data_IF_506362304134
#
_entry.id   IF_506362304134
#
_cell.length_a   1.000
_cell.length_b   1.000
_cell.length_c   1.000
_cell.angle_alpha   90.00
_cell.angle_beta   90.00
_cell.angle_gamma   90.00
#
_symmetry.space_group_name_H-M   'P 1'
#
loop_
_entity.id
_entity.type
_entity.pdbx_description
1 polymer ?
#
# COMPACT_ATOMS: atom_id res chain seq x y z
N UNK A 1 -51.64 -56.50 43.05
CA UNK A 1 -50.52 -55.50 42.91
C UNK A 1 -49.32 -56.80 42.30
N UNK A 2 -49.67 -55.67 41.27
CA UNK A 2 -48.47 -55.88 39.91
C UNK A 2 -46.95 -55.27 40.13
N UNK A 3 -46.10 -55.93 40.17
CA UNK A 3 -44.65 -55.63 40.52
C UNK A 3 -43.95 -54.99 38.77
N UNK A 4 -44.10 -53.93 38.97
CA UNK A 4 -43.26 -53.61 37.75
C UNK A 4 -42.24 -53.64 37.63
N UNK A 5 -41.08 -54.32 36.59
CA UNK A 5 -39.61 -54.87 36.65
C UNK A 5 -39.00 -53.43 36.73
N UNK A 6 -37.99 -53.67 37.59
CA UNK A 6 -36.97 -51.97 38.17
C UNK A 6 -35.91 -51.86 36.77
N UNK A 7 -35.89 -52.96 35.84
CA UNK A 7 -34.83 -53.33 34.92
C UNK A 7 -35.05 -52.33 33.60
N UNK A 8 -35.99 -51.85 33.31
CA UNK A 8 -36.53 -50.75 32.17
C UNK A 8 -36.12 -49.61 32.61
N UNK A 9 -35.98 -48.86 33.77
CA UNK A 9 -35.35 -47.50 33.96
C UNK A 9 -33.69 -47.45 33.79
N UNK A 10 -32.65 -48.64 34.40
CA UNK A 10 -31.62 -48.40 34.06
C UNK A 10 -31.26 -47.86 32.75
N UNK A 11 -31.94 -48.88 31.56
CA UNK A 11 -31.78 -48.71 30.25
C UNK A 11 -31.74 -47.35 29.51
N UNK A 12 -33.02 -47.17 29.73
CA UNK A 12 -33.40 -45.27 29.22
C UNK A 12 -32.17 -44.61 29.43
N UNK A 13 -31.85 -44.35 31.46
CA UNK A 13 -30.68 -43.42 31.40
C UNK A 13 -29.52 -43.90 30.98
N UNK A 14 -29.03 -44.65 30.59
CA UNK A 14 -27.60 -44.92 30.14
C UNK A 14 -27.82 -44.29 29.20
N UNK A 15 -29.07 -44.27 28.16
CA UNK A 15 -28.89 -44.17 26.71
C UNK A 15 -28.82 -42.81 26.53
N UNK A 16 -29.84 -42.02 27.26
CA UNK A 16 -29.42 -40.86 27.47
C UNK A 16 -28.33 -40.04 27.74
N UNK A 17 -27.22 -40.35 28.98
CA UNK A 17 -26.13 -39.92 29.07
C UNK A 17 -25.31 -40.22 28.25
N UNK A 18 -25.25 -40.94 27.36
CA UNK A 18 -24.22 -41.36 25.89
C UNK A 18 -24.67 -39.93 24.69
N UNK A 19 -25.79 -39.94 24.78
CA UNK A 19 -26.77 -39.03 23.63
C UNK A 19 -25.97 -37.14 23.84
N UNK A 20 -25.34 -36.69 25.50
CA UNK A 20 -24.96 -35.62 25.68
C UNK A 20 -23.40 -35.75 26.14
N UNK A 21 -22.56 -36.66 25.65
CA UNK A 21 -21.14 -36.53 25.63
C UNK A 21 -20.21 -36.76 23.54
N UNK A 22 -21.38 -36.53 23.30
CA UNK A 22 -20.77 -36.30 21.79
C UNK A 22 -20.83 -34.48 21.09
N UNK A 23 -21.21 -34.01 21.53
CA UNK A 23 -21.69 -32.39 21.40
C UNK A 23 -20.44 -31.24 22.57
N UNK A 24 -18.90 -31.68 21.77
CA UNK A 24 -18.01 -30.64 22.14
C UNK A 24 -16.78 -31.16 21.39
N UNK A 25 -17.34 -31.02 20.13
CA UNK A 25 -15.79 -30.82 19.25
C UNK A 25 -15.46 -28.98 19.03
N UNK A 26 -15.04 -28.83 20.49
CA UNK A 26 -14.49 -27.74 20.24
C UNK A 26 -13.19 -27.71 19.23
N UNK A 27 -13.34 -27.22 18.64
CA UNK A 27 -12.25 -26.86 17.02
C UNK A 27 -11.70 -25.42 18.22
N UNK A 28 -10.26 -26.17 18.63
CA UNK A 28 -9.61 -24.54 18.98
C UNK A 28 -9.76 -23.76 17.94
N UNK A 29 -9.69 -22.34 18.36
CA UNK A 29 -9.84 -21.46 17.83
C UNK A 29 -7.69 -21.76 17.01
N UNK A 30 -7.66 -21.97 15.41
CA UNK A 30 -6.57 -21.47 15.24
C UNK A 30 -5.56 -20.17 16.00
N UNK A 31 -4.56 -20.59 16.88
CA UNK A 31 -3.74 -19.15 17.02
C UNK A 31 -3.35 -18.73 15.91
N UNK A 32 -3.84 -16.99 16.09
CA UNK A 32 -3.49 -16.09 15.14
C UNK A 32 -2.08 -15.95 14.45
N UNK A 33 -2.24 -15.83 13.21
CA UNK A 33 -1.17 -16.30 12.30
C UNK A 33 0.40 -15.25 12.84
N UNK A 34 1.31 -15.55 13.09
CA UNK A 34 2.21 -14.81 13.41
C UNK A 34 2.64 -14.10 11.91
N UNK A 35 2.76 -13.01 11.46
CA UNK A 35 2.36 -12.38 10.54
C UNK A 35 4.38 -11.37 10.43
N UNK A 36 4.92 -12.04 11.79
CA UNK A 36 6.10 -11.95 11.24
C UNK A 36 6.78 -12.95 10.54
N UNK A 37 6.30 -14.17 10.64
CA UNK A 37 7.19 -15.52 9.79
C UNK A 37 5.78 -15.66 8.66
N UNK A 38 4.84 -15.23 8.62
CA UNK A 38 3.74 -15.23 7.33
C UNK A 38 2.84 -13.92 7.26
N UNK A 39 3.65 -13.25 6.49
CA UNK A 39 2.82 -11.60 6.31
C UNK A 39 1.26 -12.33 4.93
N UNK A 40 1.13 -13.31 4.62
CA UNK A 40 -0.01 -13.59 4.27
C UNK A 40 -0.32 -13.20 2.48
N UNK A 41 0.99 -12.84 2.20
CA UNK A 41 1.37 -12.36 0.70
C UNK A 41 2.42 -13.27 0.16
N UNK A 42 2.87 -13.16 -1.14
CA UNK A 42 3.80 -12.84 -1.56
C UNK A 42 5.16 -12.42 -1.55
N UNK A 43 6.14 -12.59 -1.47
CA UNK A 43 7.08 -11.52 -1.32
C UNK A 43 7.48 -10.70 -2.83
N UNK A 44 6.97 -8.86 -3.10
CA UNK A 44 6.93 -8.34 -4.03
C UNK A 44 8.92 -8.28 -4.47
N UNK A 45 9.12 -8.67 -5.55
CA UNK A 45 10.38 -8.41 -5.83
C UNK A 45 10.57 -7.75 -7.25
N UNK A 46 9.89 -7.69 -8.29
CA UNK A 46 9.71 -6.29 -9.10
C UNK A 46 8.77 -5.49 -8.96
N UNK A 47 8.79 -4.02 -9.21
CA UNK A 47 8.10 -2.80 -9.02
C UNK A 47 8.25 -2.06 -10.19
N UNK A 48 6.89 -2.14 -11.10
CA UNK A 48 6.58 -1.13 -12.06
C UNK A 48 6.04 -0.29 -11.44
N UNK A 49 6.60 1.08 -11.75
CA UNK A 49 6.20 2.28 -11.24
C UNK A 49 6.06 3.18 -12.60
N UNK A 50 4.49 3.80 -12.93
CA UNK A 50 4.66 4.40 -14.29
C UNK A 50 4.21 5.92 -13.76
N UNK A 51 4.42 6.43 -14.27
CA UNK A 51 4.30 7.90 -13.69
C UNK A 51 3.69 8.84 -15.26
N UNK A 52 2.44 9.28 -15.23
CA UNK A 52 1.79 10.20 -16.38
C UNK A 52 1.12 11.34 -16.16
N UNK A 53 1.42 12.13 -16.85
CA UNK A 53 1.71 13.37 -16.64
C UNK A 53 -0.24 14.09 -16.60
N UNK A 54 -0.43 15.04 -15.90
CA UNK A 54 -2.00 15.66 -15.62
C UNK A 54 -1.79 16.67 -15.31
N UNK A 55 -3.50 17.94 -15.61
CA UNK A 55 -3.61 18.72 -15.32
C UNK A 55 -4.54 19.17 -14.38
N UNK A 56 -4.72 19.93 -13.16
CA UNK A 56 -5.54 19.88 -12.55
C UNK A 56 -6.60 20.50 -13.09
N UNK A 57 -7.84 20.21 -13.30
CA UNK A 57 -9.23 20.83 -14.19
C UNK A 57 -9.15 22.16 -13.34
N UNK A 58 -10.22 22.85 -13.82
CA UNK A 58 -10.83 24.27 -13.81
C UNK A 58 -11.51 24.43 -12.40
N UNK A 59 -10.50 24.91 -11.34
CA UNK A 59 -11.38 25.46 -10.27
C UNK A 59 -11.25 24.41 -9.03
N UNK A 60 -10.16 23.35 -9.29
CA UNK A 60 -9.79 22.22 -8.60
C UNK A 60 -8.57 22.54 -8.00
N UNK A 61 -8.50 22.47 -6.52
CA UNK A 61 -6.78 22.27 -5.82
C UNK A 61 -6.32 21.07 -5.50
N UNK A 62 -4.81 21.08 -5.82
CA UNK A 62 -4.20 19.50 -5.30
C UNK A 62 -4.95 19.51 -3.58
N UNK A 63 -5.09 18.54 -3.03
CA UNK A 63 -5.15 18.55 -2.01
C UNK A 63 -4.89 17.13 -1.04
N UNK A 64 -5.12 16.56 -0.09
CA UNK A 64 -4.95 15.44 0.34
C UNK A 64 -6.55 14.01 -0.27
N UNK A 65 -7.44 14.71 -0.73
CA UNK A 65 -8.58 14.27 -1.08
C UNK A 65 -9.10 14.07 -2.52
N UNK A 66 -7.77 14.12 -3.38
CA UNK A 66 -7.56 13.87 -4.91
C UNK A 66 -8.07 13.03 -5.64
N UNK A 67 -9.41 13.11 -6.41
CA UNK A 67 -9.67 12.16 -7.43
C UNK A 67 -9.14 12.00 -8.39
N UNK A 68 -9.47 10.37 -9.41
CA UNK A 68 -9.49 10.61 -10.96
C UNK A 68 -9.90 12.00 -11.53
N UNK A 69 -10.63 12.22 -10.99
CA UNK A 69 -12.08 13.00 -11.89
C UNK A 69 -11.58 14.35 -11.76
N UNK A 70 -10.35 14.86 -10.74
CA UNK A 70 -9.87 16.23 -10.83
C UNK A 70 -8.82 16.32 -11.91
N UNK A 71 -8.50 15.33 -12.52
CA UNK A 71 -7.68 15.68 -13.17
C UNK A 71 -7.74 15.48 -14.56
N UNK A 72 -7.35 15.91 -15.83
CA UNK A 72 -7.09 15.54 -17.05
C UNK A 72 -5.60 15.11 -17.12
N UNK A 73 -5.48 13.80 -17.39
CA UNK A 73 -4.46 12.98 -17.93
C UNK A 73 -4.17 13.15 -19.39
N UNK A 74 -2.53 13.49 -19.59
CA UNK A 74 -2.00 13.22 -20.72
C UNK A 74 -2.21 11.93 -21.27
N UNK A 75 -1.71 11.25 -22.27
CA UNK A 75 -1.94 10.29 -22.83
C UNK A 75 -0.31 9.57 -23.17
N UNK A 76 0.55 10.10 -22.98
CA UNK A 76 2.40 10.19 -22.69
C UNK A 76 2.36 9.49 -21.01
N UNK A 77 3.06 8.62 -21.16
CA UNK A 77 3.43 8.30 -19.46
C UNK A 77 4.84 7.45 -19.83
N UNK A 78 5.82 7.96 -18.71
CA UNK A 78 7.09 7.22 -18.54
C UNK A 78 6.90 5.88 -17.52
N UNK A 79 8.01 5.18 -17.31
CA UNK A 79 8.16 3.75 -16.78
C UNK A 79 9.15 3.50 -16.43
N UNK A 80 9.04 3.53 -15.17
CA UNK A 80 10.64 2.47 -14.24
C UNK A 80 10.09 0.69 -13.70
N UNK A 81 11.04 -0.17 -14.31
CA UNK A 81 11.05 -1.53 -14.05
C UNK A 81 12.08 -1.73 -12.61
N UNK A 82 12.32 -2.13 -11.54
CA UNK A 82 12.86 -2.14 -10.65
C UNK A 82 12.69 -3.75 -10.48
N UNK A 83 14.28 -4.55 -10.37
CA UNK A 83 13.84 -5.96 -10.34
C UNK A 83 15.11 -6.66 -9.26
N UNK A 84 14.31 -6.90 -8.17
CA UNK A 84 15.32 -7.17 -6.95
C UNK A 84 15.50 -8.84 -6.06
N UNK A 85 14.66 -9.37 -7.25
CA UNK A 85 14.84 -10.43 -7.31
C UNK A 85 16.39 -11.38 -6.84
N UNK A 86 17.40 -10.94 -7.55
CA UNK A 86 19.26 -11.43 -7.43
C UNK A 86 19.37 -10.70 -6.27
N UNK A 87 18.98 -10.08 -5.07
CA UNK A 87 19.29 -9.12 -4.01
C UNK A 87 19.94 -8.17 -4.35
N UNK A 88 19.93 -7.91 -5.72
CA UNK A 88 20.34 -6.45 -6.23
C UNK A 88 19.50 -5.49 -6.91
N UNK A 89 19.14 -4.84 -7.07
CA UNK A 89 18.32 -3.97 -7.41
C UNK A 89 18.79 -3.26 -8.77
N UNK A 90 18.29 -4.25 -9.86
CA UNK A 90 18.09 -3.38 -11.21
C UNK A 90 17.15 -3.16 -11.99
N UNK A 91 17.53 -1.99 -12.61
CA UNK A 91 16.23 -1.53 -13.95
C UNK A 91 16.38 -2.23 -15.05
N UNK A 92 15.28 -2.26 -15.15
CA UNK A 92 14.93 -2.85 -16.84
C UNK A 92 15.46 -1.67 -17.93
N UNK A 93 16.22 -2.25 -18.87
CA UNK A 93 16.25 -0.93 -19.73
C UNK A 93 15.71 -1.20 -21.11
N UNK A 94 15.65 -0.64 -22.10
CA UNK A 94 14.80 -0.48 -23.75
C UNK A 94 13.38 -0.67 -23.03
N UNK A 95 12.56 -0.71 -24.38
CA UNK A 95 11.27 -0.94 -24.52
C UNK A 95 10.46 -0.07 -23.70
N UNK A 96 10.85 1.53 -23.82
CA UNK A 96 10.10 2.40 -22.78
C UNK A 96 10.53 2.58 -21.97
N UNK A 97 11.48 2.01 -21.11
CA UNK A 97 11.70 1.98 -19.83
C UNK A 97 12.83 3.46 -19.39
N UNK A 98 12.23 3.94 -18.20
CA UNK A 98 13.66 4.83 -18.26
C UNK A 98 13.84 4.68 -16.42
N UNK A 99 15.10 5.43 -16.57
CA UNK A 99 16.10 4.94 -15.27
C UNK A 99 15.90 6.29 -14.20
N UNK A 100 15.47 7.14 -14.51
CA UNK A 100 14.48 8.50 -13.93
C UNK A 100 13.58 9.14 -14.59
N UNK A 101 12.73 9.44 -13.64
CA UNK A 101 11.66 10.62 -14.35
C UNK A 101 12.17 11.64 -14.57
N UNK A 102 11.61 12.00 -15.78
CA UNK A 102 11.61 13.94 -16.18
C UNK A 102 10.24 14.35 -16.01
N UNK A 103 10.17 15.41 -15.05
CA UNK A 103 8.65 16.25 -14.58
C UNK A 103 9.27 17.55 -14.62
N UNK A 104 8.24 18.34 -14.75
CA UNK A 104 7.49 19.69 -14.73
C UNK A 104 7.03 20.03 -13.30
N UNK A 105 7.76 21.00 -12.61
CA UNK A 105 7.58 21.63 -11.62
C UNK A 105 6.34 22.65 -11.92
N UNK A 106 5.21 22.99 -10.61
CA UNK A 106 4.16 23.94 -10.40
C UNK A 106 4.66 24.70 -10.61
N UNK A 107 6.04 25.51 -11.11
CA UNK A 107 6.51 27.13 -10.95
C UNK A 107 6.39 26.62 -12.58
N UNK A 108 6.90 25.63 -13.45
CA UNK A 108 6.99 25.84 -14.93
C UNK A 108 5.76 25.96 -15.72
N UNK A 109 4.92 24.76 -15.19
CA UNK A 109 3.30 24.68 -15.34
C UNK A 109 2.43 24.65 -14.39
N UNK A 110 1.62 25.77 -14.34
CA UNK A 110 0.88 25.71 -13.14
C UNK A 110 -0.22 24.61 -13.13
N UNK A 111 -0.52 23.81 -12.19
CA UNK A 111 -1.51 22.88 -12.14
C UNK A 111 -1.16 21.46 -12.55
N UNK A 112 0.20 21.57 -12.94
CA UNK A 112 0.71 20.08 -12.89
C UNK A 112 0.67 19.34 -12.09
N UNK A 113 -0.14 17.98 -12.43
CA UNK A 113 0.40 16.87 -11.56
C UNK A 113 0.62 15.54 -11.91
N UNK A 114 0.52 14.87 -11.67
CA UNK A 114 1.48 13.36 -12.20
C UNK A 114 0.57 12.35 -11.45
N UNK A 115 0.29 11.15 -12.34
CA UNK A 115 -0.47 10.05 -11.50
C UNK A 115 0.65 9.28 -11.47
N UNK A 116 0.94 8.60 -10.10
CA UNK A 116 1.99 7.63 -9.85
C UNK A 116 1.37 6.74 -9.50
N UNK A 117 1.31 5.18 -10.22
CA UNK A 117 1.16 4.08 -10.38
C UNK A 117 1.90 2.78 -10.37
N UNK A 118 2.10 2.53 -8.81
CA UNK A 118 3.14 1.10 -9.01
C UNK A 118 1.57 -0.43 -8.83
N UNK A 119 2.65 -1.41 -9.51
CA UNK A 119 2.54 -2.26 -9.91
C UNK A 119 3.64 -3.62 -9.26
N UNK A 120 3.52 -4.40 -8.46
CA UNK A 120 4.35 -5.37 -7.98
C UNK A 120 4.12 -6.58 -8.87
N UNK A 121 5.42 -7.44 -8.73
CA UNK A 121 4.98 -9.06 -8.97
C UNK A 121 6.50 -9.66 -8.70
N UNK A 122 6.27 -10.72 -8.39
CA UNK A 122 6.77 -11.80 -7.29
C UNK A 122 8.09 -12.09 -8.46
N UNK A 123 9.06 -12.85 -7.87
CA UNK A 123 10.16 -13.36 -8.63
C UNK A 123 9.85 -14.01 -10.34
N UNK A 124 8.57 -14.80 -10.50
CA UNK A 124 8.36 -15.09 -11.48
C UNK A 124 7.74 -14.60 -12.26
N UNK A 125 7.13 -12.73 -11.96
CA UNK A 125 6.71 -12.03 -12.57
C UNK A 125 5.21 -12.09 -12.45
N UNK A 126 4.46 -12.75 -11.34
CA UNK A 126 3.28 -12.95 -11.39
C UNK A 126 2.65 -11.36 -10.77
N UNK A 127 1.86 -10.97 -11.01
CA UNK A 127 1.05 -10.02 -10.97
C UNK A 127 0.71 -10.10 -9.02
N UNK A 128 0.76 -9.12 -8.02
CA UNK A 128 0.70 -9.31 -7.13
C UNK A 128 -0.35 -8.20 -5.98
N UNK A 129 -0.90 -7.23 -6.91
CA UNK A 129 -1.46 -5.77 -6.39
C UNK A 129 -2.86 -6.50 -5.84
N UNK A 130 -3.77 -7.55 -6.15
CA UNK A 130 -4.53 -8.32 -5.30
C UNK A 130 -4.04 -9.05 -4.23
N UNK A 131 -2.81 -9.15 -4.01
CA UNK A 131 -2.72 -10.16 -3.07
C UNK A 131 -2.92 -8.59 -1.92
N UNK A 132 -2.02 -7.71 -2.01
CA UNK A 132 -1.98 -6.56 -1.12
C UNK A 132 -3.32 -5.83 -0.81
N UNK A 133 -4.17 -5.82 -1.93
CA UNK A 133 -5.46 -5.41 -1.45
C UNK A 133 -6.64 -6.02 -1.01
N UNK A 134 -6.39 -7.62 -0.93
CA UNK A 134 -7.41 -8.63 -0.26
C UNK A 134 -7.67 -7.73 0.99
N UNK A 135 -8.98 -8.33 1.32
CA UNK A 135 -9.89 -7.96 2.44
C UNK A 135 -8.89 -7.81 3.73
N UNK A 136 -8.09 -9.37 3.59
CA UNK A 136 -7.05 -9.53 5.48
C UNK A 136 -5.93 -8.41 5.11
N UNK A 137 -5.37 -7.97 4.06
CA UNK A 137 -3.91 -7.25 3.86
C UNK A 137 -4.47 -5.86 3.44
N UNK A 138 -5.70 -5.87 2.86
CA UNK A 138 -5.41 -3.99 2.78
C UNK A 138 -5.61 -2.82 4.16
N UNK A 139 -5.76 -3.33 5.23
CA UNK A 139 -5.48 -2.99 6.43
C UNK A 139 -4.35 -2.74 6.83
N UNK A 140 -3.31 -3.32 6.53
CA UNK A 140 -1.54 -3.67 6.88
C UNK A 140 -0.66 -3.29 5.92
N UNK A 141 -1.20 -2.63 4.44
CA UNK A 141 -0.27 -1.92 3.48
C UNK A 141 -0.63 -0.36 3.38
N UNK A 142 0.34 0.41 3.45
CA UNK A 142 0.66 1.65 3.12
C UNK A 142 2.46 1.87 2.44
N UNK A 143 1.76 2.85 1.29
CA UNK A 143 3.25 3.17 0.46
C UNK A 143 3.51 4.32 1.43
N UNK A 144 4.98 4.70 1.84
CA UNK A 144 5.36 5.77 2.14
C UNK A 144 6.56 6.28 1.14
N UNK A 145 6.43 7.91 1.01
CA UNK A 145 6.86 8.66 -0.30
C UNK A 145 8.25 9.33 0.47
N UNK A 146 9.77 9.12 0.53
CA UNK A 146 10.04 9.26 1.57
C UNK A 146 11.57 10.19 0.65
N UNK A 147 11.46 11.62 0.71
CA UNK A 147 12.51 12.56 0.28
C UNK A 147 13.81 12.03 0.75
N UNK A 148 14.87 11.70 -0.16
CA UNK A 148 16.42 11.72 0.65
C UNK A 148 16.70 12.88 0.50
N UNK A 149 17.46 13.71 1.06
CA UNK A 149 18.12 14.88 1.65
C UNK A 149 19.62 14.53 1.26
N UNK A 150 20.08 13.78 1.76
CA UNK A 150 21.57 13.42 1.60
C UNK A 150 21.64 12.14 1.79
N UNK A 151 22.86 11.10 1.11
CA UNK A 151 23.53 10.25 1.76
C UNK A 151 25.29 10.29 2.11
N UNK A 152 25.39 10.61 2.94
CA UNK A 152 26.70 10.31 3.51
C UNK A 152 27.06 9.14 4.32
N UNK A 153 28.04 8.29 4.06
CA UNK A 153 28.27 7.20 4.95
C UNK A 153 27.23 5.93 4.74
N UNK A 154 26.44 5.93 3.81
CA UNK A 154 25.57 5.29 3.55
C UNK A 154 24.51 5.20 4.71
N UNK A 155 24.30 6.69 5.17
CA UNK A 155 23.57 7.46 6.05
C UNK A 155 22.34 8.28 5.33
N UNK A 156 21.27 7.62 5.04
CA UNK A 156 20.25 8.58 4.43
C UNK A 156 19.56 9.24 5.61
N UNK A 157 19.87 10.84 4.58
CA UNK A 157 18.78 11.83 5.39
C UNK A 157 17.35 11.96 4.63
N UNK A 158 15.95 12.13 5.41
CA UNK A 158 15.22 12.32 5.21
C UNK A 158 14.72 13.82 5.26
N UNK A 159 13.60 14.12 4.71
CA UNK A 159 12.91 15.44 4.70
C UNK A 159 11.98 14.64 6.10
N UNK A 160 11.85 15.42 7.29
CA UNK A 160 10.96 15.19 8.07
C UNK A 160 9.60 15.93 8.41
N UNK A 161 9.54 16.89 7.74
CA UNK A 161 8.28 17.90 7.64
C UNK A 161 7.64 17.90 6.03
N UNK A 162 6.41 18.20 5.86
CA UNK A 162 5.68 18.26 4.70
C UNK A 162 6.58 19.34 4.07
N UNK A 163 7.05 20.79 4.62
CA UNK A 163 7.39 21.78 4.02
C UNK A 163 8.88 21.94 4.13
N UNK A 164 9.39 20.81 3.92
CA UNK A 164 10.92 20.64 3.37
C UNK A 164 10.53 19.93 2.58
N UNK A 165 9.71 18.82 1.79
CA UNK A 165 9.85 18.50 0.92
C UNK A 165 9.62 19.09 -0.64
N UNK A 166 9.98 18.74 -1.50
CA UNK A 166 9.99 19.37 -2.93
C UNK A 166 8.96 19.02 -3.82
N UNK A 167 8.10 17.79 -3.28
CA UNK A 167 7.12 16.97 -3.85
C UNK A 167 5.91 17.35 -2.23
N UNK A 168 4.29 17.57 -3.14
CA UNK A 168 3.34 16.98 -2.06
C UNK A 168 2.59 15.47 -3.22
N UNK A 169 1.71 14.89 -2.41
CA UNK A 169 1.33 13.05 -2.81
C UNK A 169 0.00 13.43 -1.93
N UNK A 170 -0.92 12.51 -2.79
CA UNK A 170 -2.06 12.19 -2.80
C UNK A 170 -2.38 10.47 -2.57
N UNK A 171 -2.70 10.04 -1.63
CA UNK A 171 -3.72 8.43 -2.42
C UNK A 171 -4.65 9.03 -2.81
N UNK A 172 -4.78 8.14 -4.34
CA UNK A 172 -6.25 7.89 -4.71
C UNK A 172 -6.51 6.57 -5.05
N UNK A 173 -6.13 5.56 -4.58
CA UNK A 173 -6.52 4.24 -4.66
C UNK A 173 -7.82 3.93 -4.72
N UNK A 174 -8.81 2.71 -5.37
CA UNK A 174 -9.94 3.42 -5.66
C UNK A 174 -10.20 1.80 -5.74
N UNK A 175 -11.15 1.37 -5.19
CA UNK A 175 -10.70 -0.63 -4.88
C UNK A 175 -12.47 -0.80 -5.08
N UNK A 176 -12.49 -1.23 -6.24
CA UNK A 176 -14.42 -1.63 -6.21
C UNK A 176 -14.27 -3.57 -5.26
N UNK A 177 -15.23 -2.91 -4.35
CA UNK A 177 -15.52 -4.29 -3.64
C UNK A 177 -17.37 -4.77 -4.42
N UNK A 178 -17.19 -5.85 -3.65
CA UNK A 178 -18.61 -6.69 -3.63
C UNK A 178 -19.22 -7.07 -2.56
N UNK A 179 -20.83 -6.02 -1.90
CA UNK A 179 -20.96 -6.42 -0.94
C UNK A 179 -21.97 -8.21 -0.65
N UNK A 180 -22.13 -8.43 0.23
CA UNK A 180 -22.83 -10.55 0.23
C UNK A 180 -24.00 -9.77 -0.93
N UNK A 181 -25.12 -9.16 -0.59
CA UNK A 181 -25.94 -8.55 -1.63
C UNK A 181 -25.77 -8.63 -3.36
N UNK A 182 -24.04 -8.52 -3.60
CA UNK A 182 -24.17 -8.43 -4.93
C UNK A 182 -23.61 -7.08 -5.34
N UNK A 183 -24.43 -6.06 -4.54
CA UNK A 183 -23.97 -4.45 -4.80
C UNK A 183 -22.53 -3.95 -4.39
N UNK A 184 -22.30 -3.10 -5.60
CA UNK A 184 -20.36 -2.66 -5.38
C UNK A 184 -20.70 -1.43 -5.18
N UNK A 185 -19.55 -1.31 -4.25
CA UNK A 185 -18.86 0.04 -3.90
C UNK A 185 -17.32 0.22 -3.84
N UNK A 186 -17.12 1.58 -3.82
CA UNK A 186 -15.75 2.18 -3.73
C UNK A 186 -15.53 1.77 -2.43
N UNK A 187 -14.48 1.65 -2.47
CA UNK A 187 -13.06 1.55 -0.87
C UNK A 187 -12.33 2.29 -1.06
N UNK A 188 -12.74 3.57 -0.21
CA UNK A 188 -10.87 4.52 -0.16
C UNK A 188 -10.37 3.98 1.18
N UNK A 189 -9.64 2.78 1.18
CA UNK A 189 -9.00 2.42 2.04
C UNK A 189 -7.32 2.35 0.71
N UNK A 190 -6.67 3.62 1.26
CA UNK A 190 -5.31 3.95 0.41
C UNK A 190 -4.27 2.93 0.93
N UNK A 191 -3.81 1.87 -0.36
CA UNK A 191 -2.15 1.42 0.18
C UNK A 191 -1.48 2.41 -0.64
N UNK A 192 -1.78 3.00 -1.53
CA UNK A 192 -0.66 3.65 -2.49
C UNK A 192 -0.02 3.07 -3.22
N UNK A 193 -0.99 2.11 -3.98
CA UNK A 193 -0.56 1.95 -5.64
C UNK A 193 -1.11 2.77 -6.67
N UNK A 194 -1.68 3.80 -6.22
CA UNK A 194 -2.07 4.88 -7.20
C UNK A 194 -2.36 6.52 -6.02
N UNK A 195 -1.82 7.36 -6.63
CA UNK A 195 -1.54 8.44 -6.00
C UNK A 195 -1.45 9.64 -7.31
N UNK A 196 -1.87 11.04 -6.38
CA UNK A 196 -1.48 11.93 -7.32
C UNK A 196 -0.13 12.49 -6.72
N UNK A 197 0.90 12.88 -7.34
CA UNK A 197 2.30 13.80 -7.13
C UNK A 197 2.45 14.98 -7.73
N UNK A 198 2.57 15.82 -7.09
CA UNK A 198 3.33 17.60 -7.51
C UNK A 198 4.43 17.71 -7.04
N UNK A 199 5.36 18.30 -7.63
CA UNK A 199 6.76 18.55 -7.49
C UNK A 199 6.46 20.28 -7.58
N UNK A 200 6.27 21.10 -6.31
CA UNK A 200 6.81 22.13 -5.55
C UNK A 200 7.84 22.87 -6.14
N UNK A 201 8.38 24.00 -6.16
CA UNK A 201 9.38 24.54 -5.93
C UNK A 201 10.58 23.58 -5.13
N UNK A 202 11.87 23.31 -6.07
CA UNK A 202 12.81 22.33 -5.24
C UNK A 202 13.09 23.10 -3.83
N UNK A 203 13.46 22.36 -2.50
CA UNK A 203 13.27 23.03 -1.37
C UNK A 203 14.43 23.92 -1.31
N UNK A 204 14.88 24.55 -0.18
CA UNK A 204 15.88 25.32 0.50
C UNK A 204 17.02 25.31 -0.64
N UNK A 205 17.20 24.69 -1.59
CA UNK A 205 18.47 24.51 -2.72
C UNK A 205 17.87 24.82 -3.98
N UNK A 206 18.29 26.21 -4.28
CA UNK A 206 17.48 26.82 -5.99
C UNK A 206 17.89 26.08 -6.72
N UNK A 207 19.28 25.20 -6.45
CA UNK A 207 19.71 24.60 -7.61
C UNK A 207 19.39 23.25 -7.77
N UNK A 208 18.83 22.29 -6.34
CA UNK A 208 18.17 21.13 -6.71
C UNK A 208 17.27 20.64 -7.64
N UNK A 209 18.08 20.39 -8.60
CA UNK A 209 16.54 19.78 -10.21
C UNK A 209 16.81 18.97 -10.07
N UNK A 210 17.33 18.06 -9.26
CA UNK A 210 16.93 16.49 -8.69
C UNK A 210 15.99 16.05 -7.15
N UNK A 211 15.40 15.23 -7.60
CA UNK A 211 14.58 14.81 -6.08
C UNK A 211 14.81 13.39 -6.20
N UNK A 212 15.51 12.59 -5.29
CA UNK A 212 15.76 11.38 -5.19
C UNK A 212 14.35 10.68 -3.91
N UNK A 213 13.81 10.11 -4.33
CA UNK A 213 12.77 9.59 -3.20
C UNK A 213 12.41 7.71 -2.86
N UNK A 214 13.37 7.41 -1.30
CA UNK A 214 12.71 6.60 -1.32
C UNK A 214 10.96 5.83 -1.31
N UNK A 215 10.56 4.97 -2.02
CA UNK A 215 9.29 4.39 -1.60
C UNK A 215 9.83 3.43 -1.30
N UNK A 216 8.67 3.06 -0.15
CA UNK A 216 8.73 1.59 0.74
C UNK A 216 7.16 1.53 0.92
N UNK A 217 6.65 0.33 0.50
CA UNK A 217 5.66 -0.37 0.92
C UNK A 217 6.10 -0.94 2.39
N UNK A 218 5.04 -0.35 3.45
CA UNK A 218 5.17 -1.00 4.91
C UNK A 218 3.94 -2.05 5.09
N UNK A 219 4.15 -3.24 6.08
CA UNK A 219 3.44 -4.00 5.94
C UNK A 219 3.35 -4.35 7.55
N UNK A 220 2.15 -3.28 8.37
CA UNK A 220 1.95 -3.63 9.45
C UNK A 220 1.26 -4.61 10.20
N UNK A 221 2.21 -5.11 11.23
CA UNK A 221 1.64 -6.60 12.08
C UNK A 221 -0.51 -6.72 12.11
N UNK A 222 -0.43 -5.57 12.61
CA UNK A 222 -2.23 -5.15 13.02
C UNK A 222 -2.71 -4.29 12.06
N UNK A 223 -2.73 -3.20 12.19
CA UNK A 223 -3.22 -2.37 11.74
C UNK A 223 -2.34 -1.28 11.15
N UNK A 224 -2.90 -0.08 9.93
CA UNK A 224 -1.76 1.17 9.37
C UNK A 224 -2.14 2.37 10.02
N UNK A 225 -3.63 1.61 10.56
CA UNK A 225 -4.03 3.31 11.02
C UNK A 225 -3.95 3.49 11.88
N UNK A 226 -3.80 4.96 12.38
CA UNK A 226 -3.23 5.55 13.89
C UNK A 226 -3.77 5.07 15.13
N UNK A 227 -4.94 4.80 14.83
CA UNK A 227 -5.53 4.20 16.36
C UNK A 227 -6.81 3.80 16.03
N UNK A 228 -7.09 2.49 16.88
CA UNK A 228 -8.33 1.77 16.85
C UNK A 228 -9.44 2.43 16.90
N UNK A 229 -10.19 2.13 15.65
CA UNK A 229 -11.39 2.48 15.58
C UNK A 229 -11.79 3.89 14.55
N UNK A 230 -10.35 4.05 14.38
CA UNK A 230 -10.00 5.34 13.18
C UNK A 230 -9.79 4.97 11.96
N UNK A 231 -9.49 5.72 10.76
CA UNK A 231 -9.38 5.25 9.39
C UNK A 231 -8.24 6.31 9.25
N UNK A 232 -7.95 7.18 10.13
CA UNK A 232 -6.37 7.92 10.09
C UNK A 232 -5.07 7.08 9.88
N UNK A 233 -4.60 7.35 8.69
CA UNK A 233 -3.08 7.38 7.74
C UNK A 233 -2.47 7.75 8.05
N UNK A 234 -1.16 7.01 8.47
CA UNK A 234 0.19 7.79 8.77
C UNK A 234 0.34 8.85 7.44
N UNK A 235 1.20 10.22 7.71
CA UNK A 235 1.74 10.76 6.52
C UNK A 235 2.50 10.44 5.25
N UNK A 236 2.42 10.23 4.59
CA UNK A 236 3.12 9.60 3.29
C UNK A 236 4.69 9.93 3.45
N UNK A 237 4.96 10.25 4.12
CA UNK A 237 6.52 10.78 4.13
C UNK A 237 6.89 10.67 5.68
N UNK A 238 6.21 9.40 6.31
CA UNK A 238 6.71 9.07 7.28
C UNK A 238 8.04 8.46 7.61
N UNK A 239 8.94 8.65 8.24
CA UNK A 239 10.20 7.95 8.31
C UNK A 239 10.81 6.74 9.47
N UNK A 240 9.66 6.66 10.13
CA UNK A 240 9.66 5.81 11.32
C UNK A 240 8.03 4.69 11.48
N UNK A 241 8.10 3.65 11.29
CA UNK A 241 7.23 2.97 11.01
C UNK A 241 6.50 1.73 12.18
N UNK A 242 6.71 2.36 13.34
CA UNK A 242 6.04 1.28 14.73
C UNK A 242 5.29 0.47 14.12
N UNK A 243 5.49 -0.62 14.14
CA UNK A 243 4.79 -2.46 14.40
C UNK A 243 4.40 -2.39 13.12
N UNK A 244 5.38 -1.94 12.08
CA UNK A 244 5.40 -2.65 10.59
C UNK A 244 7.39 -3.54 10.39
N UNK A 245 6.47 -3.64 9.08
CA UNK A 245 8.18 -4.50 8.54
C UNK A 245 7.99 -3.73 7.42
N UNK A 246 8.82 -4.04 6.18
CA UNK A 246 9.22 -3.43 5.29
C UNK A 246 8.98 -4.62 4.25
N UNK A 247 8.33 -4.66 3.16
CA UNK A 247 8.13 -5.46 2.38
C UNK A 247 8.98 -5.83 1.10
N UNK A 248 8.86 -4.08 0.59
CA UNK A 248 9.90 -3.52 -0.58
C UNK A 248 10.37 -2.25 -0.25
N UNK A 249 11.80 -1.78 -0.95
CA UNK A 249 12.39 -0.20 -0.51
C UNK A 249 12.71 -0.08 -2.02
N UNK A 250 12.23 0.99 -2.73
CA UNK A 250 12.68 1.12 -3.65
C UNK A 250 13.17 3.03 -3.94
N UNK A 251 14.29 3.04 -4.80
CA UNK A 251 14.57 4.19 -4.63
C UNK A 251 14.42 4.96 -6.40
N UNK A 252 14.16 5.67 -5.86
CA UNK A 252 14.01 6.36 -7.54
C UNK A 252 14.45 7.94 -7.37
N UNK A 253 14.51 8.55 -9.26
CA UNK A 253 15.10 9.67 -9.18
C UNK A 253 14.30 10.33 -9.94
N UNK A 254 14.24 11.72 -10.18
CA UNK A 254 13.58 12.56 -10.60
C UNK A 254 14.28 13.91 -11.33
N UNK A 255 14.27 14.37 -12.21
CA UNK A 255 14.69 15.26 -12.92
C UNK A 255 13.65 16.15 -13.08
N UNK A 256 13.55 17.61 -12.12
CA UNK A 256 12.77 18.19 -12.38
C UNK A 256 13.05 19.39 -13.03
N UNK A 257 12.21 19.68 -13.71
CA UNK A 257 12.27 21.16 -14.64
C UNK A 257 11.38 22.36 -14.08
N UNK A 258 12.50 23.38 -13.80
CA UNK A 258 11.59 24.68 -13.08
C UNK A 258 12.02 25.46 -14.35
N UNK A 259 12.39 25.95 -15.33
CA UNK A 259 12.46 26.55 -15.94
C UNK A 259 11.97 26.56 -17.80
#
# INVERSE_FOLDING_TARGET
MKRFPLSLCFGVFSLILITFLTSCGKTSPKPPVDERLNKGHDQPTIAQITLTPGTLKAGKVFSSEMSPEDVELGSEHQTIELDQSSGQVKYTEGNGYVRRFSVESTTKIPNRVYLIQISYKTANREEMNAQLTSDEQINRHQHFFKQILSNVDNKLTFAKYKEALSFDYAYCDRITRKQSNGSEYVDANPVGLSGFIKFVKPGARAEDKEVTMLITLGHFFNSKFISSGSKAIRPFYSTVLPGADTDINMTINFDVITK
#
